data_IF_605637789424
#
_entry.id   IF_605637789424
#
_cell.length_a   1.000
_cell.length_b   1.000
_cell.length_c   1.000
_cell.angle_alpha   90.00
_cell.angle_beta   90.00
_cell.angle_gamma   90.00
#
_symmetry.space_group_name_H-M   'P 1'
#
loop_
_entity.id
_entity.type
_entity.pdbx_description
1 polymer ?
#
# COMPACT_ATOMS: atom_id res chain seq x y z
N UNK A 1 -17.40 1.16 15.96
CA UNK A 1 -16.35 1.47 16.35
C UNK A 1 -15.16 1.40 15.82
N UNK A 2 -14.88 0.32 15.14
CA UNK A 2 -13.80 -0.49 14.18
C UNK A 2 -13.13 0.99 13.53
N UNK A 3 -14.02 1.27 12.47
CA UNK A 3 -13.68 1.99 11.42
C UNK A 3 -12.73 3.63 12.26
N UNK A 4 -12.99 4.13 13.36
CA UNK A 4 -12.64 5.17 13.90
C UNK A 4 -10.94 4.10 14.59
N UNK A 5 -10.98 4.04 14.48
CA UNK A 5 -9.31 3.25 15.25
C UNK A 5 -8.72 3.33 13.96
N UNK A 6 -8.72 2.34 12.86
CA UNK A 6 -8.35 2.54 11.18
C UNK A 6 -7.99 3.70 10.90
N UNK A 7 -8.64 5.10 11.23
CA UNK A 7 -8.66 6.05 10.93
C UNK A 7 -7.50 7.05 11.78
N UNK A 8 -7.79 6.49 12.97
CA UNK A 8 -6.73 7.04 14.19
C UNK A 8 -5.16 6.58 13.10
N UNK A 9 -5.39 5.40 13.12
CA UNK A 9 -3.94 4.80 12.75
C UNK A 9 -3.62 5.26 11.55
N UNK A 10 -4.31 5.87 10.60
CA UNK A 10 -3.97 6.30 9.24
C UNK A 10 -3.43 7.77 9.50
N UNK A 11 -3.97 8.02 10.08
CA UNK A 11 -3.64 9.82 10.81
C UNK A 11 -2.24 9.53 11.29
N UNK A 12 -1.98 9.02 12.36
CA UNK A 12 -0.87 8.75 13.22
C UNK A 12 0.18 8.40 12.01
N UNK A 13 0.12 7.44 10.85
CA UNK A 13 0.98 7.20 9.89
C UNK A 13 1.34 8.92 8.88
N UNK A 14 0.56 9.30 9.14
CA UNK A 14 0.18 10.36 7.94
C UNK A 14 1.20 11.65 9.09
N UNK A 15 0.69 11.87 10.17
CA UNK A 15 1.35 12.48 10.70
C UNK A 15 2.64 12.59 11.06
N UNK A 16 3.32 11.03 11.13
CA UNK A 16 4.64 11.41 11.37
C UNK A 16 5.94 11.21 9.76
N UNK A 17 4.88 10.68 8.81
CA UNK A 17 4.98 10.96 7.76
C UNK A 17 5.37 12.47 7.54
N UNK A 18 4.80 13.59 7.65
CA UNK A 18 4.95 14.75 7.47
C UNK A 18 5.69 15.61 8.28
N UNK A 19 5.51 14.84 9.89
CA UNK A 19 6.58 15.81 10.53
C UNK A 19 8.02 15.21 10.81
N UNK A 20 8.27 13.97 10.21
CA UNK A 20 9.65 13.55 10.99
C UNK A 20 9.72 13.45 9.62
N UNK A 21 9.49 12.26 8.59
CA UNK A 21 9.97 11.68 7.47
C UNK A 21 10.09 12.59 6.61
N UNK A 22 9.26 13.42 6.15
CA UNK A 22 9.08 14.79 5.29
C UNK A 22 10.34 15.47 5.13
N UNK A 23 10.66 16.25 6.10
CA UNK A 23 12.32 17.12 6.23
C UNK A 23 12.75 16.22 6.11
N UNK A 24 13.38 15.34 6.89
CA UNK A 24 14.49 14.56 7.06
C UNK A 24 14.96 14.11 5.43
N UNK A 25 13.63 14.09 4.68
CA UNK A 25 13.71 13.22 3.04
C UNK A 25 14.13 14.58 2.21
N UNK A 26 13.71 16.11 2.75
CA UNK A 26 13.98 17.15 1.90
C UNK A 26 15.33 17.50 2.24
N UNK A 27 15.95 16.96 3.51
CA UNK A 27 17.91 17.43 3.56
C UNK A 27 18.43 16.53 3.06
N UNK A 28 18.40 15.17 2.87
CA UNK A 28 18.66 14.46 1.87
C UNK A 28 18.51 15.08 0.68
N UNK A 29 17.48 15.22 -0.20
CA UNK A 29 17.47 15.56 -1.12
C UNK A 29 18.16 16.89 -1.51
N UNK A 30 18.18 17.81 -0.71
CA UNK A 30 19.04 18.88 -0.68
C UNK A 30 20.79 18.36 -0.82
N UNK A 31 21.21 17.18 0.11
CA UNK A 31 22.22 17.55 -0.12
C UNK A 31 22.91 16.07 -1.15
N UNK A 32 22.04 15.29 -2.04
CA UNK A 32 21.74 14.77 -3.37
C UNK A 32 21.92 15.93 -4.47
N UNK A 33 21.14 17.19 -4.17
CA UNK A 33 21.01 18.05 -5.22
C UNK A 33 22.43 18.88 -5.52
N UNK A 34 23.11 19.28 -4.11
CA UNK A 34 24.33 19.55 -4.24
C UNK A 34 25.90 18.82 -4.66
N UNK A 35 25.12 17.40 -4.02
CA UNK A 35 26.19 16.02 -4.79
C UNK A 35 26.13 16.58 -6.40
N UNK A 36 25.11 16.45 -7.14
CA UNK A 36 24.97 16.29 -8.14
C UNK A 36 25.62 17.62 -8.62
N UNK A 37 25.38 18.59 -8.04
CA UNK A 37 25.64 19.89 -8.78
C UNK A 37 27.37 19.80 -8.49
N UNK A 38 27.83 18.84 -7.78
CA UNK A 38 29.39 19.09 -7.79
C UNK A 38 30.26 18.37 -8.79
N UNK A 39 29.50 17.34 -9.26
CA UNK A 39 29.44 15.93 -9.72
C UNK A 39 29.97 16.67 -11.47
N UNK A 40 28.80 17.05 -11.82
CA UNK A 40 28.68 17.74 -12.78
C UNK A 40 30.04 19.14 -12.84
N UNK A 41 30.04 19.73 -11.90
CA UNK A 41 31.07 20.57 -11.92
C UNK A 41 32.57 20.41 -12.53
N UNK A 42 32.68 19.45 -12.01
CA UNK A 42 33.83 18.25 -12.18
C UNK A 42 33.55 18.01 -13.60
N UNK A 43 32.70 17.40 -14.30
CA UNK A 43 32.66 17.05 -15.45
C UNK A 43 32.83 18.18 -16.59
N UNK A 44 31.96 19.49 -16.42
CA UNK A 44 32.50 20.29 -17.17
C UNK A 44 33.91 20.83 -17.06
N UNK A 45 34.57 20.89 -15.99
CA UNK A 45 36.00 20.97 -15.43
C UNK A 45 36.82 20.54 -16.40
N UNK A 46 36.29 19.35 -16.51
CA UNK A 46 37.80 18.24 -17.06
C UNK A 46 36.69 18.58 -18.95
N UNK A 47 35.84 18.94 -20.03
CA UNK A 47 35.32 18.79 -20.77
C UNK A 47 34.59 20.69 -21.42
N UNK A 48 36.01 20.83 -21.64
CA UNK A 48 36.30 22.11 -22.48
C UNK A 48 34.70 22.25 -23.54
N UNK A 49 33.77 21.39 -24.03
CA UNK A 49 33.01 21.42 -24.72
C UNK A 49 31.65 21.98 -24.64
N UNK A 50 30.71 22.43 -25.42
CA UNK A 50 29.48 23.49 -25.82
C UNK A 50 28.96 24.18 -24.42
N UNK A 51 29.27 25.30 -24.27
CA UNK A 51 28.69 25.87 -23.11
C UNK A 51 27.00 25.97 -22.75
N UNK A 52 26.71 26.04 -23.80
CA UNK A 52 25.00 25.67 -24.54
C UNK A 52 24.62 24.24 -24.13
N UNK A 53 24.91 23.72 -24.36
CA UNK A 53 24.70 22.18 -23.72
C UNK A 53 25.00 21.85 -22.21
N UNK A 54 25.77 22.73 -21.99
CA UNK A 54 26.02 22.47 -19.93
C UNK A 54 24.85 23.64 -19.16
N UNK A 55 24.99 24.42 -19.93
CA UNK A 55 23.28 25.14 -19.43
C UNK A 55 22.16 24.25 -19.32
N UNK A 56 21.85 23.79 -20.25
CA UNK A 56 20.82 23.01 -20.38
C UNK A 56 20.57 21.98 -19.33
N UNK A 57 21.95 21.49 -19.39
CA UNK A 57 22.09 20.22 -18.08
C UNK A 57 22.16 20.29 -16.47
N UNK A 58 22.36 21.98 -16.21
CA UNK A 58 22.20 22.76 -15.28
C UNK A 58 21.01 22.74 -14.81
N UNK A 59 20.18 23.15 -16.00
CA UNK A 59 18.44 23.07 -15.31
C UNK A 59 17.70 22.21 -15.48
N UNK A 60 18.13 21.28 -16.17
CA UNK A 60 17.50 19.69 -16.12
C UNK A 60 18.01 19.42 -14.65
N UNK A 61 18.87 19.11 -14.01
CA UNK A 61 19.39 18.76 -12.41
C UNK A 61 18.46 19.98 -11.64
N UNK A 62 18.24 21.06 -11.92
CA UNK A 62 17.18 21.80 -10.62
C UNK A 62 15.99 21.18 -11.17
N UNK A 63 15.40 20.85 -12.05
CA UNK A 63 14.14 20.96 -12.57
C UNK A 63 13.86 19.34 -12.30
N UNK A 64 14.38 18.25 -12.20
CA UNK A 64 14.23 17.35 -11.72
C UNK A 64 14.19 17.12 -10.12
N UNK A 65 15.42 17.77 -9.77
CA UNK A 65 15.18 18.02 -7.84
C UNK A 65 13.82 18.88 -7.53
N UNK A 66 13.63 19.60 -8.26
CA UNK A 66 12.29 20.68 -7.78
C UNK A 66 10.89 20.10 -8.11
N UNK A 67 10.58 19.13 -9.26
CA UNK A 67 10.07 18.03 -9.48
C UNK A 67 9.61 17.14 -8.10
N UNK A 68 10.88 15.93 -7.73
CA UNK A 68 11.21 15.43 -6.73
C UNK A 68 10.93 16.15 -5.23
N UNK A 69 11.18 17.18 -4.87
CA UNK A 69 10.99 18.32 -3.98
C UNK A 69 9.17 18.42 -3.83
N UNK A 70 8.47 18.54 -4.66
CA UNK A 70 6.82 18.95 -4.79
C UNK A 70 6.21 17.49 -4.98
N UNK A 71 6.77 16.36 -5.24
CA UNK A 71 6.44 14.87 -5.37
C UNK A 71 6.85 14.54 -3.50
N UNK A 72 7.67 14.51 -2.72
CA UNK A 72 7.90 14.75 -1.20
C UNK A 72 7.12 14.93 -0.59
N UNK A 73 6.77 16.86 -1.18
CA UNK A 73 5.55 17.75 -0.08
C UNK A 73 4.09 17.55 -0.07
N UNK A 74 3.95 16.79 -1.20
CA UNK A 74 2.67 16.05 -1.44
C UNK A 74 2.36 14.72 -1.52
N UNK A 75 3.40 13.61 -1.13
CA UNK A 75 3.47 12.46 -0.92
C UNK A 75 2.25 12.00 0.11
N UNK A 76 1.80 12.25 0.97
CA UNK A 76 0.92 12.12 1.88
C UNK A 76 -0.40 12.06 1.02
N UNK A 77 -0.52 13.23 0.79
CA UNK A 77 -1.66 13.61 -0.32
C UNK A 77 -1.82 12.32 -1.74
N UNK A 78 -1.35 12.26 -2.11
CA UNK A 78 -1.06 11.45 -3.16
C UNK A 78 -1.55 9.46 -3.06
N UNK A 79 -0.94 9.15 -2.11
CA UNK A 79 -1.11 8.55 -0.92
C UNK A 79 -2.14 7.94 -0.39
N UNK A 80 -3.17 9.81 0.22
CA UNK A 80 -4.45 9.59 0.35
C UNK A 80 -5.41 9.47 -0.58
N UNK A 81 -5.21 9.80 -1.99
CA UNK A 81 -6.03 10.07 -3.15
C UNK A 81 -6.13 8.18 -3.43
N UNK A 82 -4.60 7.60 -3.39
CA UNK A 82 -4.66 6.42 -3.98
C UNK A 82 -5.50 5.37 -2.94
N UNK A 83 -5.31 5.15 -1.67
CA UNK A 83 -6.56 4.96 -0.84
C UNK A 83 -7.83 5.48 -0.63
N UNK A 84 -8.48 6.38 -1.29
CA UNK A 84 -9.54 6.61 -1.46
C UNK A 84 -10.29 6.09 -2.73
N UNK A 85 -9.49 5.87 -3.76
CA UNK A 85 -9.25 5.19 -5.05
C UNK A 85 -10.12 4.06 -5.09
N UNK A 86 -8.64 3.50 -3.87
CA UNK A 86 -9.21 1.76 -3.26
C UNK A 86 -10.51 1.27 -2.73
N UNK A 87 -10.74 1.99 -1.94
CA UNK A 87 -11.88 2.27 -0.97
C UNK A 87 -13.26 2.75 -1.89
N UNK A 88 -13.35 3.69 -2.83
CA UNK A 88 -14.23 3.34 -3.89
C UNK A 88 -14.44 2.44 -4.58
N UNK A 89 -13.20 1.74 -5.36
CA UNK A 89 -13.66 0.29 -5.88
C UNK A 89 -13.92 -0.55 -4.88
N UNK A 90 -13.67 -0.48 -3.72
CA UNK A 90 -13.96 -1.76 -2.57
C UNK A 90 -15.23 -1.83 -2.60
N UNK A 91 -15.76 -0.47 -2.34
CA UNK A 91 -17.49 0.02 -1.81
C UNK A 91 -17.91 -0.29 -3.40
N UNK A 92 -17.53 -0.33 -4.50
CA UNK A 92 -18.14 -0.55 -5.79
C UNK A 92 -18.19 -1.99 -6.32
N UNK A 93 -17.34 -2.70 -5.82
CA UNK A 93 -17.43 -4.18 -5.75
C UNK A 93 -18.82 -4.60 -4.98
N UNK A 94 -18.25 -4.53 -3.63
CA UNK A 94 -19.32 -4.88 -2.46
C UNK A 94 -20.53 -4.93 -2.85
N UNK A 95 -20.95 -3.50 -3.21
CA UNK A 95 -22.94 -3.27 -4.25
C UNK A 95 -22.76 -3.96 -4.78
N UNK A 96 -21.93 -4.40 -6.16
CA UNK A 96 -21.86 -4.95 -7.32
C UNK A 96 -23.19 -6.33 -6.62
N UNK A 97 -21.93 -6.86 -5.42
CA UNK A 97 -22.12 -8.19 -4.95
C UNK A 97 -23.42 -8.20 -4.43
N UNK A 98 -23.61 -7.39 -3.77
CA UNK A 98 -25.02 -7.20 -3.15
C UNK A 98 -26.34 -7.42 -3.78
N UNK A 99 -25.89 -6.60 -4.90
CA UNK A 99 -27.12 -6.42 -5.73
C UNK A 99 -27.12 -7.77 -6.58
N UNK A 100 -26.08 -8.31 -6.88
CA UNK A 100 -25.82 -9.82 -7.63
C UNK A 100 -26.71 -10.89 -6.85
N UNK A 101 -27.52 -10.83 -5.52
CA UNK A 101 -27.97 -11.56 -4.36
C UNK A 101 -27.37 -13.08 -4.94
N UNK A 102 -26.05 -12.88 -4.31
CA UNK A 102 -25.07 -13.75 -3.39
C UNK A 102 -25.89 -13.73 -1.94
N UNK A 103 -26.85 -13.49 -1.47
CA UNK A 103 -27.66 -13.62 -0.50
C UNK A 103 -27.50 -15.42 0.47
N UNK A 104 -27.15 -14.93 1.26
CA UNK A 104 -26.60 -16.03 2.10
C UNK A 104 -28.08 -17.43 2.13
N UNK A 105 -29.00 -17.04 1.06
CA UNK A 105 -29.90 -18.09 1.31
C UNK A 105 -29.40 -19.16 1.02
N UNK A 106 -28.56 -20.16 0.25
CA UNK A 106 -27.85 -21.21 0.27
C UNK A 106 -27.43 -21.78 1.58
N UNK A 107 -27.22 -20.78 2.51
CA UNK A 107 -26.38 -21.46 3.93
C UNK A 107 -27.36 -21.20 4.64
N UNK A 108 -28.23 -20.89 5.03
CA UNK A 108 -29.71 -20.91 6.03
C UNK A 108 -30.43 -22.17 5.02
N UNK A 109 -30.88 -22.34 3.96
CA UNK A 109 -31.57 -23.03 3.55
C UNK A 109 -30.86 -24.70 3.64
N UNK A 110 -30.05 -24.87 3.46
CA UNK A 110 -28.67 -25.66 3.80
C UNK A 110 -28.80 -26.30 5.14
N UNK A 111 -28.50 -25.18 5.90
CA UNK A 111 -28.24 -25.12 7.53
C UNK A 111 -29.62 -26.07 8.00
N UNK A 112 -31.37 -25.02 7.74
CA UNK A 112 -32.71 -25.78 7.96
C UNK A 112 -32.82 -27.12 7.27
N UNK A 113 -32.42 -27.58 5.92
CA UNK A 113 -32.52 -29.09 5.62
C UNK A 113 -31.30 -29.78 6.27
N UNK A 114 -30.75 -29.47 7.15
CA UNK A 114 -29.79 -30.61 8.18
C UNK A 114 -30.31 -30.67 8.96
N UNK A 115 -31.06 -29.43 9.85
CA UNK A 115 -32.11 -29.66 10.67
C UNK A 115 -33.00 -30.15 10.38
N UNK A 116 -34.09 -30.86 9.45
CA UNK A 116 -34.47 -31.08 9.32
C UNK A 116 -34.60 -33.01 8.90
N UNK A 117 -33.48 -33.08 9.38
CA UNK A 117 -32.97 -34.79 9.08
C UNK A 117 -33.55 -35.34 10.02
N UNK A 118 -34.63 -35.78 10.24
CA UNK A 118 -35.33 -36.65 11.84
C UNK A 118 -34.20 -37.58 12.00
N UNK A 119 -34.08 -38.05 13.45
CA UNK A 119 -33.71 -38.65 13.94
C UNK A 119 -33.70 -40.12 13.85
N UNK A 120 -34.09 -40.42 13.14
CA UNK A 120 -34.32 -41.91 13.15
C UNK A 120 -33.39 -43.02 12.58
N UNK A 121 -32.09 -42.44 12.75
CA UNK A 121 -31.12 -42.90 12.03
C UNK A 121 -29.71 -42.42 12.39
N UNK A 122 -29.25 -42.98 14.08
CA UNK A 122 -28.46 -42.98 14.76
C UNK A 122 -27.03 -42.65 14.24
N UNK A 123 -26.85 -43.66 12.71
CA UNK A 123 -25.21 -43.87 12.45
C UNK A 123 -25.11 -42.78 11.38
N UNK A 124 -26.67 -41.98 10.98
CA UNK A 124 -26.40 -40.96 9.68
C UNK A 124 -25.79 -39.81 10.79
N UNK A 125 -26.73 -39.67 11.36
CA UNK A 125 -26.58 -38.50 12.44
C UNK A 125 -24.92 -37.96 12.92
N UNK A 126 -24.40 -39.42 13.05
CA UNK A 126 -22.48 -39.07 13.70
C UNK A 126 -21.86 -38.48 12.40
N UNK A 127 -22.18 -38.99 11.33
CA UNK A 127 -21.85 -38.72 10.58
C UNK A 127 -21.66 -37.35 9.81
N UNK A 128 -22.74 -37.11 9.78
CA UNK A 128 -23.17 -35.32 9.21
C UNK A 128 -22.52 -34.17 10.74
N UNK A 129 -22.70 -34.85 11.95
CA UNK A 129 -21.55 -34.29 12.86
C UNK A 129 -20.28 -33.83 12.83
N UNK A 130 -19.68 -35.20 12.09
CA UNK A 130 -18.28 -35.00 11.99
C UNK A 130 -17.66 -34.33 10.37
N UNK A 131 -18.86 -34.27 9.42
CA UNK A 131 -18.52 -33.60 8.53
C UNK A 131 -18.64 -32.20 8.52
N UNK A 132 -19.99 -31.91 9.30
CA UNK A 132 -19.67 -30.33 10.24
C UNK A 132 -18.67 -29.78 10.78
N UNK A 133 -18.60 -30.75 11.63
CA UNK A 133 -17.09 -30.31 12.50
C UNK A 133 -16.08 -29.57 11.66
N UNK A 134 -15.26 -30.59 10.69
CA UNK A 134 -14.61 -30.03 9.37
C UNK A 134 -14.69 -29.45 8.98
N UNK A 135 -16.20 -28.71 8.21
CA UNK A 135 -16.44 -27.69 7.78
C UNK A 135 -16.26 -26.03 9.03
N UNK A 136 -16.86 -26.29 9.85
CA UNK A 136 -16.35 -25.30 10.37
C UNK A 136 -15.12 -24.94 11.15
N UNK A 137 -14.24 -26.22 11.24
CA UNK A 137 -12.83 -25.83 11.66
C UNK A 137 -12.48 -25.29 10.29
N UNK A 138 -12.28 -26.25 9.12
CA UNK A 138 -11.80 -25.10 7.93
C UNK A 138 -12.06 -24.05 7.60
N UNK A 139 -13.48 -23.73 7.90
CA UNK A 139 -14.33 -22.44 7.83
C UNK A 139 -13.65 -21.20 8.52
N UNK A 140 -13.43 -21.81 10.19
CA UNK A 140 -12.52 -21.35 11.32
C UNK A 140 -11.15 -21.01 10.54
N UNK A 141 -10.63 -21.57 10.09
CA UNK A 141 -8.77 -21.81 9.89
C UNK A 141 -8.96 -20.74 8.67
N UNK A 142 -9.77 -20.90 7.60
CA UNK A 142 -9.87 -19.60 6.81
C UNK A 142 -9.84 -18.76 7.20
N UNK A 143 -10.98 -18.01 7.99
CA UNK A 143 -11.43 -16.88 8.97
C UNK A 143 -9.55 -16.09 9.17
N UNK A 144 -9.32 -17.30 10.03
CA UNK A 144 -7.94 -16.30 10.54
C UNK A 144 -7.04 -16.08 9.64
N UNK A 145 -7.25 -16.82 8.38
CA UNK A 145 -5.76 -16.79 7.69
C UNK A 145 -6.40 -15.50 6.76
N UNK A 146 -7.53 -14.78 6.39
CA UNK A 146 -8.21 -13.99 5.73
C UNK A 146 -7.63 -12.96 6.87
N UNK A 147 -8.56 -13.18 7.96
CA UNK A 147 -7.77 -11.92 9.11
C UNK A 147 -6.27 -11.39 9.05
N UNK A 148 -5.88 -11.99 9.24
CA UNK A 148 -4.50 -12.03 9.40
C UNK A 148 -3.80 -11.41 8.63
N UNK A 149 -4.09 -12.08 6.69
CA UNK A 149 -3.46 -11.41 5.98
C UNK A 149 -4.41 -9.86 5.57
N UNK A 150 -5.35 -9.22 6.03
CA UNK A 150 -6.10 -8.73 5.85
C UNK A 150 -5.02 -6.94 7.08
N UNK A 151 -4.81 -7.56 8.19
CA UNK A 151 -3.82 -6.83 8.96
C UNK A 151 -2.87 -6.72 8.38
N UNK A 152 -2.29 -7.74 7.73
CA UNK A 152 -0.74 -7.75 7.72
C UNK A 152 -0.57 -6.37 6.21
N UNK A 153 -1.65 -6.85 5.61
CA UNK A 153 -1.38 -5.45 4.18
C UNK A 153 -2.19 -4.21 4.54
N UNK A 154 -2.75 -4.32 5.73
CA UNK A 154 -3.00 -2.87 6.07
C UNK A 154 -2.13 -2.18 6.93
N UNK A 155 -1.14 -3.03 7.73
CA UNK A 155 0.10 -2.55 7.96
C UNK A 155 1.46 -2.34 7.17
N UNK A 156 1.32 -2.68 5.98
CA UNK A 156 2.20 -2.80 4.84
C UNK A 156 2.44 -1.16 4.21
N UNK A 157 0.50 -0.76 4.27
CA UNK A 157 0.16 -0.01 3.09
C UNK A 157 0.28 1.55 4.18
N UNK A 158 0.49 0.96 5.71
CA UNK A 158 0.79 2.43 6.52
C UNK A 158 2.50 3.04 6.68
N UNK A 159 3.23 1.43 6.81
CA UNK A 159 4.85 1.41 6.37
C UNK A 159 5.18 2.61 5.03
N UNK A 160 4.48 1.88 3.91
CA UNK A 160 4.37 2.38 2.40
C UNK A 160 4.31 4.13 2.92
N UNK A 161 2.54 4.49 3.04
CA UNK A 161 2.91 5.67 3.27
C UNK A 161 4.17 6.40 4.05
N UNK A 162 4.21 6.08 6.03
CA UNK A 162 5.02 6.64 6.28
C UNK A 162 6.25 6.94 5.54
N UNK A 163 7.39 5.82 4.99
CA UNK A 163 8.01 5.82 4.39
C UNK A 163 8.13 5.90 3.22
N UNK A 164 7.31 6.47 2.10
CA UNK A 164 6.95 6.91 1.12
C UNK A 164 8.17 8.11 0.53
N UNK A 165 8.39 8.98 1.06
CA UNK A 165 9.29 10.19 0.54
C UNK A 165 11.00 9.74 0.69
N UNK A 166 11.39 8.38 0.85
CA UNK A 166 12.85 7.55 1.06
C UNK A 166 12.78 7.30 -0.46
N UNK A 167 12.03 6.45 -0.76
CA UNK A 167 12.32 5.57 -2.21
C UNK A 167 12.29 6.83 -3.00
N UNK A 168 11.72 8.52 -2.97
CA UNK A 168 11.53 9.08 -4.29
C UNK A 168 12.58 9.91 -4.30
N UNK A 169 13.68 10.14 -2.81
CA UNK A 169 15.01 10.62 -2.56
C UNK A 169 16.13 9.64 -3.65
N UNK A 170 15.71 8.19 -3.47
CA UNK A 170 16.90 7.10 -3.80
C UNK A 170 16.67 7.19 -5.66
N UNK A 171 15.41 7.55 -6.22
CA UNK A 171 15.63 7.64 -7.21
C UNK A 171 16.11 9.17 -7.60
N UNK A 172 16.84 9.97 -7.24
CA UNK A 172 17.13 11.09 -7.67
C UNK A 172 18.66 10.76 -7.93
N UNK A 173 19.31 9.62 -7.15
CA UNK A 173 20.67 9.51 -7.24
C UNK A 173 21.17 8.09 -7.94
N UNK A 174 21.99 8.59 -9.11
CA UNK A 174 22.26 7.11 -10.40
C UNK A 174 22.59 6.12 -9.50
N UNK A 175 23.35 6.15 -8.47
CA UNK A 175 23.64 4.94 -7.68
C UNK A 175 22.48 4.03 -6.94
N UNK A 176 21.67 4.64 -5.92
CA UNK A 176 20.45 4.22 -5.29
C UNK A 176 19.48 4.16 -6.14
N UNK A 177 19.11 4.29 -7.54
CA UNK A 177 18.03 4.16 -8.09
C UNK A 177 17.28 3.02 -8.59
N UNK A 178 18.23 1.90 -8.35
CA UNK A 178 17.84 0.52 -8.58
C UNK A 178 17.12 0.06 -7.54
N UNK A 179 17.24 0.43 -6.27
CA UNK A 179 16.85 0.15 -4.76
C UNK A 179 15.29 0.76 -4.59
N UNK A 180 15.51 2.66 -5.14
CA UNK A 180 13.96 3.05 -5.25
C UNK A 180 12.62 2.65 -6.08
N UNK A 181 13.64 2.20 -7.30
CA UNK A 181 12.69 1.23 -7.98
C UNK A 181 12.20 -0.28 -7.48
N UNK A 182 13.00 -1.04 -7.08
CA UNK A 182 12.69 -2.25 -6.03
C UNK A 182 11.60 -1.96 -5.08
N UNK A 183 11.98 -0.14 -4.58
CA UNK A 183 10.48 -0.40 -3.65
C UNK A 183 9.41 -0.39 -3.95
N UNK A 184 9.09 0.64 -5.18
CA UNK A 184 7.58 0.17 -6.43
C UNK A 184 7.19 -0.89 -6.71
N UNK A 185 8.25 -2.34 -6.73
CA UNK A 185 7.78 -2.94 -7.37
C UNK A 185 7.14 -4.42 -6.27
N UNK A 186 7.43 -4.07 -5.04
CA UNK A 186 6.71 -4.93 -4.03
C UNK A 186 5.05 -4.68 -3.70
#
# INVERSE_FOLDING_TARGET
GEGSDFAKMYSAAADVSVKVIQPICVGFLGLACVWALLEFSKEVSTNRGDHFSMAGNYVWIIVKFSLVMVLISHTVQLCGGVYEGFLWVANKVSDTLAAGQISGVGFNSFMLSMMEIRYSQFAWSVGYALVSMVILVSTGLCLIKVLTLTITRMFEIYLMTAFAGFPLVMLTTRETRPSGIGYFKK
#
